data_IF_003373486886
#
_entry.id   IF_003373486886
#
_cell.length_a   1.000
_cell.length_b   1.000
_cell.length_c   1.000
_cell.angle_alpha   90.00
_cell.angle_beta   90.00
_cell.angle_gamma   90.00
#
_symmetry.space_group_name_H-M   'P 1'
#
loop_
_entity.id
_entity.type
_entity.pdbx_description
1 polymer ?
#
# COMPACT_ATOMS: atom_id res chain seq x y z
N UNK A 1 8.45 -21.54 -7.12
CA UNK A 1 7.54 -20.73 -7.64
C UNK A 1 6.63 -21.30 -8.67
N UNK A 2 7.34 -22.38 -9.69
CA UNK A 2 7.54 -22.95 -10.75
C UNK A 2 5.95 -23.84 -10.53
N UNK A 3 5.59 -24.28 -9.61
CA UNK A 3 4.66 -25.73 -9.08
C UNK A 3 3.45 -24.93 -8.31
N UNK A 4 3.38 -23.15 -8.27
CA UNK A 4 2.07 -22.57 -7.46
C UNK A 4 1.29 -22.15 -9.50
N UNK A 5 -0.07 -22.14 -8.73
CA UNK A 5 -0.44 -21.20 -10.15
C UNK A 5 -0.53 -19.74 -10.37
N UNK A 6 -0.93 -19.34 -11.39
CA UNK A 6 -0.43 -17.82 -11.56
C UNK A 6 -1.25 -16.71 -10.16
N UNK A 7 -2.38 -17.54 -9.86
CA UNK A 7 -3.26 -17.06 -9.16
C UNK A 7 -2.73 -16.89 -7.98
N UNK A 8 -2.31 -18.13 -7.37
CA UNK A 8 -1.40 -18.37 -5.99
C UNK A 8 -0.02 -17.74 -6.39
N UNK A 9 0.37 -17.72 -7.30
CA UNK A 9 2.18 -16.89 -7.19
C UNK A 9 1.48 -15.26 -6.79
N UNK A 10 0.53 -15.00 -7.59
CA UNK A 10 0.24 -13.50 -7.34
C UNK A 10 -0.60 -13.21 -5.85
N UNK A 11 -1.24 -14.25 -5.03
CA UNK A 11 -1.35 -13.84 -3.53
C UNK A 11 -0.35 -13.69 -3.31
N UNK A 12 0.86 -14.83 -3.21
CA UNK A 12 1.74 -14.89 -2.48
C UNK A 12 2.57 -13.52 -2.23
N UNK A 13 2.56 -13.09 -3.74
CA UNK A 13 3.78 -11.87 -3.32
C UNK A 13 3.03 -10.27 -3.41
N UNK A 14 1.42 -10.17 -3.79
CA UNK A 14 0.80 -9.31 -3.26
C UNK A 14 0.14 -8.93 -1.78
N UNK A 15 -0.77 -10.17 -1.38
CA UNK A 15 -1.23 -9.49 -0.40
C UNK A 15 -0.27 -9.26 0.86
N UNK A 16 1.38 -10.01 1.40
CA UNK A 16 1.72 -9.56 2.51
C UNK A 16 2.05 -8.36 1.95
N UNK A 17 2.61 -7.87 0.80
CA UNK A 17 2.85 -6.58 0.82
C UNK A 17 1.70 -5.55 1.23
N UNK A 18 0.47 -5.49 0.44
CA UNK A 18 -0.67 -4.68 0.63
C UNK A 18 -0.72 -4.88 2.42
N UNK A 19 -0.90 -5.70 3.05
CA UNK A 19 -1.05 -6.17 4.54
C UNK A 19 -0.30 -5.30 4.78
N UNK A 20 1.41 -5.29 4.81
CA UNK A 20 1.97 -4.42 5.20
C UNK A 20 2.33 -3.02 5.41
N UNK A 21 2.26 -2.67 4.16
CA UNK A 21 2.09 -1.16 3.86
C UNK A 21 0.72 -0.69 4.40
N UNK A 22 -0.62 -1.48 4.47
CA UNK A 22 -1.75 -0.94 5.65
C UNK A 22 -1.62 -0.79 6.40
N UNK A 23 -1.17 -1.59 7.20
CA UNK A 23 -0.63 -1.47 8.94
C UNK A 23 0.36 -0.21 8.92
N UNK A 24 1.33 -0.42 8.11
CA UNK A 24 2.38 0.70 8.36
C UNK A 24 1.80 2.04 8.04
N UNK A 25 0.90 2.33 7.14
CA UNK A 25 0.51 3.68 7.09
C UNK A 25 -0.51 4.10 7.87
N UNK A 26 -1.14 3.07 8.48
CA UNK A 26 -1.88 3.08 9.58
C UNK A 26 -1.35 3.88 10.81
N UNK A 27 -0.39 2.73 11.22
CA UNK A 27 0.44 2.77 12.40
C UNK A 27 0.99 4.82 12.57
N UNK A 28 1.71 5.09 11.12
CA UNK A 28 2.10 6.23 11.14
C UNK A 28 1.04 7.36 11.68
N UNK A 29 0.12 7.13 10.47
CA UNK A 29 -1.43 8.27 10.82
C UNK A 29 -1.49 7.87 12.42
N UNK A 30 -2.08 7.09 12.91
CA UNK A 30 -1.88 7.00 14.34
C UNK A 30 -1.32 7.77 15.46
N UNK A 31 0.61 7.27 15.06
CA UNK A 31 1.15 8.02 15.75
C UNK A 31 1.03 9.54 15.73
N UNK A 32 1.58 10.02 14.17
CA UNK A 32 0.90 11.28 14.11
C UNK A 32 -0.47 12.07 14.72
N UNK A 33 -1.62 11.83 14.84
CA UNK A 33 -2.92 12.54 15.75
C UNK A 33 -2.66 12.28 16.98
N UNK A 34 -1.51 11.57 17.50
CA UNK A 34 -1.61 11.61 19.18
C UNK A 34 -0.37 12.58 19.65
N UNK A 35 0.52 12.68 18.35
CA UNK A 35 1.23 13.86 17.87
C UNK A 35 0.69 15.18 17.75
N UNK A 36 -0.43 15.54 17.42
CA UNK A 36 -1.15 16.23 16.91
C UNK A 36 -1.39 16.51 15.51
N UNK A 37 -1.12 16.19 14.75
CA UNK A 37 -1.38 15.93 13.10
C UNK A 37 -2.73 14.74 13.07
N UNK A 38 -3.90 15.36 12.86
CA UNK A 38 -5.30 14.58 12.74
C UNK A 38 -5.17 14.71 10.97
N UNK A 39 -4.68 14.59 10.17
CA UNK A 39 -5.23 14.75 8.47
C UNK A 39 -4.92 13.33 8.00
N UNK A 40 -4.74 12.10 8.68
CA UNK A 40 -4.77 10.55 8.39
C UNK A 40 -5.85 10.31 9.19
N UNK A 41 -6.29 11.06 10.44
CA UNK A 41 -7.75 10.71 10.84
C UNK A 41 -8.94 10.60 10.15
N UNK A 42 -8.71 12.39 9.63
CA UNK A 42 -9.60 13.34 9.29
C UNK A 42 -10.08 12.68 7.93
N UNK A 43 -9.22 12.25 6.82
CA UNK A 43 -9.60 11.41 5.96
C UNK A 43 -9.66 10.22 5.86
N UNK A 44 -9.80 9.58 6.97
CA UNK A 44 -10.16 8.45 7.27
C UNK A 44 -9.11 7.31 6.92
N UNK A 45 -7.66 7.68 7.03
CA UNK A 45 -6.69 6.21 6.40
C UNK A 45 -6.45 5.89 7.65
N UNK A 46 -6.25 6.07 9.08
CA UNK A 46 -6.05 5.11 10.40
C UNK A 46 -6.93 4.09 10.07
N UNK A 47 -6.89 3.50 9.37
CA UNK A 47 -7.79 1.61 9.21
C UNK A 47 -6.94 0.71 8.55
N UNK A 48 -7.07 -0.44 8.80
CA UNK A 48 -7.09 -1.34 8.33
C UNK A 48 -7.02 -1.84 7.00
N UNK A 49 -8.28 -1.08 6.46
CA UNK A 49 -8.95 -0.77 5.21
C UNK A 49 -7.50 -0.69 4.17
N UNK A 50 -7.39 -1.56 3.25
CA UNK A 50 -6.14 -1.23 2.41
C UNK A 50 -6.76 0.18 1.22
N UNK A 51 -8.24 -0.37 1.43
CA UNK A 51 -8.72 0.58 -0.27
C UNK A 51 -8.33 2.32 0.20
N UNK A 52 -8.29 2.96 1.36
CA UNK A 52 -8.05 4.25 1.41
C UNK A 52 -6.99 4.85 1.22
N UNK A 53 -5.72 3.65 0.88
CA UNK A 53 -4.54 4.07 1.20
C UNK A 53 -3.84 3.37 -0.17
N UNK A 54 -4.95 3.17 -1.03
CA UNK A 54 -5.09 3.14 -2.58
C UNK A 54 -5.21 4.33 -2.97
N UNK A 55 -3.70 5.08 -4.07
CA UNK A 55 -3.89 5.93 -4.79
C UNK A 55 -3.41 5.97 -6.52
N UNK A 56 -4.25 6.37 -7.08
CA UNK A 56 -3.96 6.68 -8.88
C UNK A 56 -2.39 6.56 -8.91
N UNK A 57 -2.12 8.17 -7.95
CA UNK A 57 -0.10 8.63 -8.52
C UNK A 57 0.77 7.58 -8.17
N UNK A 58 0.50 7.46 -6.65
CA UNK A 58 1.09 6.58 -5.25
C UNK A 58 1.62 5.11 -6.05
N UNK A 59 0.57 4.58 -6.04
CA UNK A 59 0.02 2.68 -5.86
C UNK A 59 -0.05 2.09 -7.94
N UNK A 60 -0.24 3.31 -8.34
CA UNK A 60 -0.50 2.74 -9.93
C UNK A 60 0.45 3.57 -10.76
N UNK A 61 0.46 4.62 -10.79
CA UNK A 61 1.42 5.39 -12.06
C UNK A 61 2.90 5.36 -11.59
N UNK A 62 3.15 5.73 -10.35
CA UNK A 62 4.74 5.67 -10.22
C UNK A 62 5.36 4.39 -10.23
N UNK A 63 5.23 2.69 -9.76
CA UNK A 63 5.59 1.85 -9.66
C UNK A 63 5.31 1.58 -11.52
N UNK A 64 4.71 1.72 -11.92
CA UNK A 64 4.47 1.67 -13.45
C UNK A 64 5.84 2.29 -14.34
N UNK A 65 5.74 3.46 -14.05
CA UNK A 65 6.34 4.64 -14.66
C UNK A 65 7.59 4.12 -14.23
N UNK A 66 7.91 4.02 -13.03
CA UNK A 66 9.09 3.14 -12.87
C UNK A 66 9.61 2.41 -13.17
N UNK A 67 8.54 1.13 -13.30
CA UNK A 67 9.17 -0.03 -14.04
C UNK A 67 9.21 0.30 -16.00
N UNK A 68 8.66 0.98 -16.56
CA UNK A 68 8.81 1.55 -17.98
C UNK A 68 10.39 2.08 -17.84
N UNK A 69 10.55 3.31 -17.42
CA UNK A 69 12.12 3.51 -16.90
C UNK A 69 13.19 2.70 -16.90
N UNK A 70 12.99 1.47 -15.82
CA UNK A 70 14.42 0.99 -15.66
C UNK A 70 14.17 -0.37 -16.87
N UNK A 71 13.74 -0.17 -17.95
CA UNK A 71 13.23 -0.74 -19.16
C UNK A 71 13.99 -0.34 -20.28
N UNK A 72 14.05 1.44 -20.05
CA UNK A 72 15.00 1.84 -20.93
C UNK A 72 16.77 1.67 -20.69
#
# INVERSE_FOLDING_TARGET
>A
MSELSLVQQLVVMVLPVVFAVTVHEAAHGWVADRLGDPTARMLGRVTFNPIPHIDLFGTILLPLGLYALSTL
#
